data_IF_307400117327
#
_entry.id   IF_307400117327
#
_cell.length_a   1.000
_cell.length_b   1.000
_cell.length_c   1.000
_cell.angle_alpha   90.00
_cell.angle_beta   90.00
_cell.angle_gamma   90.00
#
_symmetry.space_group_name_H-M   'P 1'
#
loop_
_entity.id
_entity.type
_entity.pdbx_description
1 polymer ?
#
# COMPACT_ATOMS: atom_id res chain seq x y z
N UNK A 1 -14.40 20.89 16.60
CA UNK A 1 -14.92 19.85 15.15
C UNK A 1 -13.34 19.97 14.40
N UNK A 2 -13.00 18.69 14.13
CA UNK A 2 -11.96 18.83 13.32
C UNK A 2 -12.02 19.61 12.22
N UNK A 3 -10.95 20.47 12.03
CA UNK A 3 -10.65 20.61 10.60
C UNK A 3 -10.78 20.23 9.48
N UNK A 4 -11.23 20.37 8.18
CA UNK A 4 -11.06 19.77 7.05
C UNK A 4 -9.71 19.05 6.61
N UNK A 5 -8.97 19.47 7.07
CA UNK A 5 -7.70 19.35 6.82
C UNK A 5 -6.99 17.69 8.55
N UNK A 6 -7.41 18.10 9.24
CA UNK A 6 -7.44 16.62 9.79
C UNK A 6 -8.10 15.50 9.86
N UNK A 7 -9.10 15.82 9.18
CA UNK A 7 -10.33 14.87 9.01
C UNK A 7 -9.66 13.84 7.53
N UNK A 8 -9.00 14.72 6.61
CA UNK A 8 -8.32 14.11 5.79
C UNK A 8 -6.46 13.33 6.31
N UNK A 9 -6.01 13.78 6.93
CA UNK A 9 -4.60 12.90 7.50
C UNK A 9 -4.87 11.64 8.00
N UNK A 10 -5.91 11.83 8.80
CA UNK A 10 -7.12 10.78 9.55
C UNK A 10 -7.06 9.37 8.55
N UNK A 11 -7.81 10.65 7.46
CA UNK A 11 -8.34 9.18 6.34
C UNK A 11 -7.52 8.97 5.89
N UNK A 12 -6.26 9.27 5.58
CA UNK A 12 -4.91 9.16 4.43
C UNK A 12 -4.07 8.36 5.40
N UNK A 13 -3.74 7.78 6.63
CA UNK A 13 -3.44 6.95 7.55
C UNK A 13 -4.22 6.13 7.55
N UNK A 14 -5.64 5.89 7.60
CA UNK A 14 -6.51 5.02 7.69
C UNK A 14 -6.87 4.20 6.67
N UNK A 15 -6.62 4.74 5.06
CA UNK A 15 -6.28 4.41 3.85
C UNK A 15 -5.29 3.79 3.42
N UNK A 16 -4.29 4.30 4.04
CA UNK A 16 -2.92 3.59 3.82
C UNK A 16 -2.97 1.99 4.49
N UNK A 17 -3.41 1.89 5.73
CA UNK A 17 -3.23 0.89 6.56
C UNK A 17 -4.16 0.33 5.70
N UNK A 18 -5.42 0.50 5.11
CA UNK A 18 -5.94 -0.72 4.89
C UNK A 18 -5.69 -1.14 3.33
N UNK A 19 -4.99 -0.06 2.61
CA UNK A 19 -4.08 -1.16 1.36
C UNK A 19 -2.86 -1.95 2.10
N UNK A 20 -2.23 -1.72 3.03
CA UNK A 20 -1.34 -2.59 3.19
C UNK A 20 -2.21 -4.20 3.49
N UNK A 21 -3.22 -3.62 4.47
CA UNK A 21 -3.61 -5.08 5.03
C UNK A 21 -4.89 -5.59 3.99
N UNK A 22 -5.79 -5.15 2.94
CA UNK A 22 -6.36 -5.93 1.25
C UNK A 22 -4.69 -6.08 0.77
N UNK A 23 -4.05 -6.05 0.30
CA UNK A 23 -2.76 -6.37 -0.27
C UNK A 23 -2.08 -7.66 0.00
N UNK A 24 -1.72 -7.26 1.60
CA UNK A 24 -1.53 -8.52 2.13
C UNK A 24 -1.93 -9.77 2.09
N UNK A 25 -3.49 -9.49 2.22
CA UNK A 25 -4.28 -10.70 2.69
C UNK A 25 -4.19 -11.28 1.15
N UNK A 26 -4.43 -9.98 -0.44
CA UNK A 26 -4.39 -10.73 -1.40
C UNK A 26 -3.32 -11.68 -1.57
N UNK A 27 -2.29 -11.16 -1.21
CA UNK A 27 -0.90 -12.07 -1.68
C UNK A 27 -0.95 -13.07 -0.60
N UNK A 28 -1.47 -12.72 0.97
CA UNK A 28 -1.57 -14.76 1.50
C UNK A 28 -2.39 -15.57 1.92
N UNK A 29 -3.44 -15.00 0.74
CA UNK A 29 -4.86 -15.40 0.78
C UNK A 29 -4.02 -16.43 -0.58
N UNK A 30 -3.53 -17.51 -1.29
CA UNK A 30 -3.32 -18.06 -2.58
C UNK A 30 -4.56 -18.45 -2.74
N UNK A 31 -5.27 -17.29 -3.43
CA UNK A 31 -7.15 -18.02 -4.76
C UNK A 31 -6.41 -19.68 -4.86
N UNK A 32 -6.91 -20.04 -4.70
CA UNK A 32 -7.39 -21.49 -4.48
C UNK A 32 -5.63 -22.18 -4.55
N UNK A 33 -4.86 -22.20 -3.34
CA UNK A 33 -3.49 -22.72 -3.01
C UNK A 33 -2.59 -22.83 -3.77
N UNK A 34 -2.64 -21.57 -4.64
CA UNK A 34 -0.98 -21.34 -5.54
C UNK A 34 -1.21 -19.79 -5.08
N UNK A 35 0.01 -19.55 -4.94
CA UNK A 35 -0.13 -18.21 -4.35
C UNK A 35 0.70 -17.31 -6.09
N UNK A 36 0.12 -16.24 -5.98
CA UNK A 36 0.23 -15.35 -7.14
C UNK A 36 1.57 -14.79 -8.22
N UNK A 37 2.68 -15.28 -7.05
CA UNK A 37 3.87 -15.37 -8.12
C UNK A 37 3.79 -16.58 -8.63
N UNK A 38 3.39 -18.05 -7.84
CA UNK A 38 3.85 -19.36 -8.82
C UNK A 38 2.36 -19.24 -9.65
N UNK A 39 1.06 -18.68 -9.77
CA UNK A 39 0.40 -19.12 -10.77
C UNK A 39 0.96 -17.70 -11.87
N UNK A 40 2.14 -17.27 -11.84
CA UNK A 40 2.45 -16.33 -12.93
C UNK A 40 3.31 -16.91 -13.34
N UNK A 41 4.58 -17.82 -12.61
CA UNK A 41 5.20 -18.65 -13.66
C UNK A 41 4.71 -20.10 -13.99
N UNK A 42 3.20 -20.69 -13.70
CA UNK A 42 2.82 -21.69 -14.42
C UNK A 42 2.43 -21.54 -15.71
N UNK A 43 1.93 -20.31 -15.68
CA UNK A 43 1.12 -19.77 -17.06
C UNK A 43 1.94 -18.46 -17.58
N UNK A 44 3.21 -19.36 -17.61
CA UNK A 44 4.46 -18.47 -18.95
C UNK A 44 4.06 -17.86 -19.90
N UNK A 45 3.60 -16.61 -20.16
CA UNK A 45 3.00 -15.57 -21.29
C UNK A 45 3.78 -14.80 -21.49
N UNK A 46 3.49 -13.72 -22.49
CA UNK A 46 4.40 -12.73 -22.78
C UNK A 46 3.89 -11.68 -21.95
N UNK A 47 2.71 -11.69 -20.96
CA UNK A 47 1.81 -10.84 -20.50
C UNK A 47 1.49 -11.07 -18.69
N UNK A 48 2.17 -11.97 -18.32
CA UNK A 48 2.32 -12.31 -16.72
C UNK A 48 3.76 -11.76 -16.39
N UNK A 49 3.21 -10.73 -15.45
CA UNK A 49 4.49 -10.09 -14.63
C UNK A 49 5.51 -11.35 -13.95
N UNK A 50 6.57 -10.86 -14.16
CA UNK A 50 7.54 -11.79 -13.84
C UNK A 50 7.61 -11.57 -12.25
N UNK A 51 7.46 -12.55 -11.03
CA UNK A 51 7.56 -12.33 -9.49
C UNK A 51 8.13 -11.17 -9.13
N UNK A 52 9.00 -10.73 -9.40
CA UNK A 52 9.75 -9.29 -9.06
C UNK A 52 9.05 -8.12 -9.19
N UNK A 53 7.94 -8.16 -10.18
CA UNK A 53 7.41 -7.13 -10.77
C UNK A 53 6.49 -6.54 -9.62
N UNK A 54 5.72 -7.37 -8.83
CA UNK A 54 5.28 -7.27 -7.42
C UNK A 54 6.08 -6.50 -6.27
N UNK A 55 6.87 -6.41 -6.61
CA UNK A 55 7.86 -5.61 -5.77
C UNK A 55 7.82 -3.67 -5.39
N UNK A 56 7.18 -3.65 -6.56
CA UNK A 56 6.72 -2.13 -7.03
C UNK A 56 5.26 -1.65 -6.03
N UNK A 57 5.00 -2.85 -5.15
CA UNK A 57 4.14 -2.31 -3.69
C UNK A 57 5.26 -1.91 -2.70
N UNK A 58 5.70 -2.68 -2.71
CA UNK A 58 7.17 -2.06 -1.58
C UNK A 58 7.39 -0.91 -1.82
N UNK A 59 7.92 -0.26 -3.05
CA UNK A 59 8.05 1.00 -3.18
C UNK A 59 7.35 2.09 -2.83
N UNK A 60 5.74 1.59 -3.65
CA UNK A 60 4.47 2.43 -3.13
C UNK A 60 4.37 2.44 -1.88
N UNK A 61 4.27 1.82 -1.15
CA UNK A 61 4.33 1.66 0.62
C UNK A 61 5.03 2.25 1.30
N UNK A 62 6.57 2.01 1.17
CA UNK A 62 7.02 3.71 1.43
C UNK A 62 6.91 4.84 1.19
N UNK A 63 6.32 4.89 -0.25
CA UNK A 63 6.27 6.32 -0.48
C UNK A 63 4.87 7.20 0.20
N UNK A 64 3.87 5.89 0.33
CA UNK A 64 2.48 6.33 1.05
C UNK A 64 2.53 6.16 3.11
N UNK A 65 3.92 5.95 2.94
CA UNK A 65 4.27 6.33 4.50
C UNK A 65 4.94 7.12 4.71
N UNK A 66 5.61 7.62 3.85
CA UNK A 66 6.53 8.87 3.66
C UNK A 66 5.40 9.85 3.96
N UNK A 67 4.48 10.11 2.91
CA UNK A 67 3.65 10.97 2.67
C UNK A 67 2.06 11.01 3.82
N UNK A 68 2.31 9.68 3.94
CA UNK A 68 1.38 9.79 5.48
C UNK A 68 1.76 10.28 6.85
N UNK A 69 3.41 10.63 6.83
CA UNK A 69 4.28 10.52 8.16
C UNK A 69 4.27 12.59 8.14
N UNK A 70 4.87 12.35 6.68
CA UNK A 70 4.70 14.15 6.31
C UNK A 70 3.64 14.90 6.79
N UNK A 71 2.33 14.66 6.66
CA UNK A 71 1.68 15.07 6.40
C UNK A 71 1.10 15.65 8.36
N UNK A 72 1.52 14.26 9.24
CA UNK A 72 1.43 14.70 10.68
C UNK A 72 2.46 15.48 10.75
N UNK A 73 3.75 15.97 10.26
CA UNK A 73 4.74 16.80 10.68
C UNK A 73 4.97 17.98 10.52
N UNK A 74 4.14 18.32 9.25
CA UNK A 74 3.84 19.52 8.39
C UNK A 74 3.29 20.42 9.23
N UNK A 75 1.40 19.67 10.45
CA UNK A 75 1.39 20.15 11.23
C UNK A 75 1.70 20.92 12.23
N UNK A 76 3.10 20.73 12.85
CA UNK A 76 3.62 21.08 13.84
C UNK A 76 4.20 21.78 14.14
N UNK A 77 4.75 22.33 12.33
CA UNK A 77 5.94 23.24 12.10
C UNK A 77 4.57 24.63 11.72
N UNK A 78 2.85 24.47 11.31
CA UNK A 78 2.36 25.17 11.33
C UNK A 78 2.29 26.28 12.78
N UNK A 79 2.54 25.64 13.80
CA UNK A 79 1.84 25.85 15.17
C UNK A 79 3.16 26.97 15.99
N UNK A 80 4.06 26.83 15.48
CA UNK A 80 5.17 27.94 15.81
C UNK A 80 5.77 28.54 14.90
#
# INVERSE_FOLDING_TARGET
MASNNQILKIANAIGFIVTIVVNGVANALPLNGVTTGELSDIYGNLFTPAGYVFSIWGVIYVLLAAFTYYQFTADDEELH
#
